data_IF_429660138529
#
_entry.id   IF_429660138529
#
_cell.length_a   1.000
_cell.length_b   1.000
_cell.length_c   1.000
_cell.angle_alpha   90.00
_cell.angle_beta   90.00
_cell.angle_gamma   90.00
#
_symmetry.space_group_name_H-M   'P 1'
#
loop_
_entity.id
_entity.type
_entity.pdbx_description
1 polymer ?
#
# COMPACT_ATOMS: atom_id res chain seq x y z
N UNK A 1 -11.08 20.67 51.10
CA UNK A 1 -11.35 19.30 50.54
C UNK A 1 -11.51 18.99 49.84
N UNK A 2 -13.18 19.25 49.40
CA UNK A 2 -14.08 18.36 48.29
C UNK A 2 -13.06 18.92 46.87
N UNK A 3 -13.07 20.08 46.49
CA UNK A 3 -11.87 20.33 45.46
C UNK A 3 -10.61 19.50 45.45
N UNK A 4 -10.07 19.80 45.66
CA UNK A 4 -8.76 18.62 45.86
C UNK A 4 -9.06 16.93 45.47
N UNK A 5 -10.60 16.72 46.48
CA UNK A 5 -10.49 15.49 45.87
C UNK A 5 -10.82 15.28 44.14
N UNK A 6 -11.96 16.60 44.02
CA UNK A 6 -11.92 16.47 42.63
C UNK A 6 -11.51 16.45 41.50
N UNK A 7 -10.26 17.48 42.09
CA UNK A 7 -9.01 17.63 41.02
C UNK A 7 -8.14 16.74 40.81
N UNK A 8 -7.85 15.47 41.65
CA UNK A 8 -7.38 13.99 41.95
C UNK A 8 -8.35 13.01 40.92
N UNK A 9 -9.46 13.44 40.88
CA UNK A 9 -10.40 12.24 39.96
C UNK A 9 -10.08 12.50 38.76
N UNK A 10 -10.18 14.21 38.65
CA UNK A 10 -9.87 14.50 36.98
C UNK A 10 -8.35 13.87 36.63
N UNK A 11 -7.39 13.68 37.21
CA UNK A 11 -6.05 13.92 37.04
C UNK A 11 -6.19 12.37 37.00
N UNK A 12 -6.78 11.54 38.00
CA UNK A 12 -6.77 9.97 37.55
C UNK A 12 -7.60 9.66 36.15
N UNK A 13 -8.61 9.97 36.03
CA UNK A 13 -9.18 9.87 34.55
C UNK A 13 -8.32 10.78 33.27
N UNK A 14 -7.99 11.49 33.77
CA UNK A 14 -6.60 11.72 32.48
C UNK A 14 -5.37 10.96 31.93
N UNK A 15 -5.23 10.46 33.44
CA UNK A 15 -3.87 9.93 33.09
C UNK A 15 -4.69 8.04 32.55
N UNK A 16 -5.43 8.01 32.66
CA UNK A 16 -6.16 6.48 32.34
C UNK A 16 -6.59 6.67 30.65
N UNK A 17 -7.09 7.62 30.45
CA UNK A 17 -7.24 8.35 28.97
C UNK A 17 -6.12 8.29 28.62
N UNK A 18 -4.66 8.96 28.47
CA UNK A 18 -3.55 8.74 28.02
C UNK A 18 -2.96 7.66 27.84
N UNK A 19 -3.31 6.43 28.96
CA UNK A 19 -2.39 5.49 29.31
C UNK A 19 -3.24 4.67 27.70
N UNK A 20 -4.21 4.44 27.18
CA UNK A 20 -4.79 3.94 26.42
C UNK A 20 -4.70 4.48 25.04
N UNK A 21 -4.05 5.71 25.16
CA UNK A 21 -3.54 6.42 24.00
C UNK A 21 -1.62 5.58 23.16
N UNK A 22 -1.20 5.11 24.14
CA UNK A 22 -0.32 4.52 23.57
C UNK A 22 0.27 3.02 23.97
N UNK A 23 -1.20 2.35 23.15
CA UNK A 23 -1.17 1.14 23.00
C UNK A 23 -1.96 0.82 21.49
N UNK A 24 -1.69 2.21 20.94
CA UNK A 24 -1.73 2.18 19.52
C UNK A 24 -0.32 2.24 18.95
N UNK A 25 0.07 0.99 19.15
CA UNK A 25 1.66 1.40 18.34
C UNK A 25 1.59 0.74 16.75
N UNK A 26 1.99 1.69 15.88
CA UNK A 26 2.64 1.57 14.79
C UNK A 26 2.85 -0.23 14.37
N UNK A 27 1.61 -0.68 14.39
CA UNK A 27 1.73 -2.60 14.08
C UNK A 27 3.00 -2.50 12.03
N UNK A 28 3.73 -3.02 12.39
CA UNK A 28 4.25 -2.98 11.36
C UNK A 28 3.90 -4.49 10.20
N UNK A 29 3.29 -4.37 9.45
CA UNK A 29 2.91 -4.78 8.63
C UNK A 29 3.58 -6.31 8.30
N UNK A 30 4.96 -6.44 8.10
CA UNK A 30 6.05 -7.55 7.90
C UNK A 30 6.30 -8.07 9.68
N UNK A 31 7.00 -9.06 10.15
CA UNK A 31 7.47 -9.67 11.07
C UNK A 31 8.00 -10.56 10.30
N UNK A 32 9.81 -11.21 10.39
CA UNK A 32 10.27 -12.07 10.66
C UNK A 32 10.98 -12.26 11.33
N UNK A 33 11.06 -14.20 11.73
CA UNK A 33 11.74 -14.39 12.70
C UNK A 33 12.16 -15.64 11.65
N UNK A 34 13.27 -16.39 12.51
CA UNK A 34 14.25 -17.52 12.10
C UNK A 34 13.01 -18.27 13.57
N UNK A 35 13.37 -19.59 13.09
CA UNK A 35 12.72 -20.46 13.45
C UNK A 35 14.07 -21.39 13.95
N UNK A 36 13.95 -22.71 14.68
CA UNK A 36 15.27 -23.41 15.47
C UNK A 36 15.56 -24.31 13.95
N UNK A 37 15.04 -24.28 13.11
CA UNK A 37 15.04 -25.27 12.01
C UNK A 37 16.47 -24.03 10.39
N UNK A 38 16.41 -22.66 11.34
CA UNK A 38 17.13 -21.83 9.90
C UNK A 38 16.14 -21.61 9.03
N UNK A 39 14.84 -21.74 9.00
CA UNK A 39 13.55 -21.80 8.47
C UNK A 39 13.13 -20.39 8.37
N UNK A 40 12.51 -19.34 7.67
CA UNK A 40 12.67 -17.74 7.46
C UNK A 40 11.01 -18.11 7.68
N UNK A 41 10.25 -17.37 8.81
CA UNK A 41 8.65 -17.28 8.95
C UNK A 41 8.63 -15.87 9.31
N UNK A 42 7.48 -16.11 7.66
CA UNK A 42 7.21 -14.63 7.81
C UNK A 42 5.72 -14.70 7.92
N UNK A 43 5.37 -13.24 9.13
CA UNK A 43 4.20 -13.11 9.59
C UNK A 43 3.42 -11.63 9.00
N UNK A 44 2.62 -11.58 8.08
CA UNK A 44 2.18 -10.62 8.16
C UNK A 44 0.52 -10.10 8.93
N UNK A 45 0.41 -8.62 9.02
CA UNK A 45 -0.30 -8.60 9.75
C UNK A 45 -1.57 -8.05 8.88
N UNK A 46 -2.71 -7.65 9.66
CA UNK A 46 -3.94 -7.21 9.02
C UNK A 46 -4.08 -7.13 7.30
N UNK A 47 -3.87 -8.97 7.00
CA UNK A 47 -4.52 -9.47 5.56
C UNK A 47 -6.18 -9.54 5.72
N UNK A 48 -6.38 -9.70 4.33
CA UNK A 48 -7.74 -9.64 3.76
C UNK A 48 -7.41 -10.99 2.66
N UNK A 49 -9.26 -11.43 2.35
CA UNK A 49 -9.03 -12.59 1.52
C UNK A 49 -8.82 -11.88 0.48
N UNK A 50 -8.05 -12.63 -0.54
CA UNK A 50 -7.88 -11.57 -1.85
C UNK A 50 -6.64 -10.85 -1.73
N UNK A 51 -6.07 -10.36 -0.65
CA UNK A 51 -4.74 -9.44 -0.84
C UNK A 51 -3.65 -10.60 -1.44
N UNK A 52 -2.41 -10.44 -1.93
CA UNK A 52 -1.79 -11.17 -3.13
C UNK A 52 -0.27 -11.09 -2.40
N UNK A 53 0.45 -12.30 -2.02
CA UNK A 53 2.03 -11.79 -1.33
C UNK A 53 2.54 -12.62 -2.47
N UNK A 54 3.84 -12.06 -2.44
CA UNK A 54 4.70 -12.25 -3.92
C UNK A 54 5.94 -12.41 -3.04
N UNK A 55 6.83 -13.41 -3.40
CA UNK A 55 8.37 -13.14 -3.68
C UNK A 55 9.21 -13.13 -5.08
N UNK A 56 9.64 -12.07 -5.32
CA UNK A 56 10.22 -11.36 -6.55
C UNK A 56 11.91 -11.14 -6.62
N UNK A 57 12.82 -10.98 -7.58
CA UNK A 57 13.77 -11.00 -7.90
C UNK A 57 14.44 -9.27 -8.04
N UNK A 58 15.29 -9.36 -7.85
CA UNK A 58 15.79 -7.61 -8.30
C UNK A 58 15.20 -7.25 -9.86
N UNK A 59 15.22 -8.10 -10.96
CA UNK A 59 15.01 -7.77 -12.15
C UNK A 59 12.61 -8.15 -11.93
N UNK A 60 12.51 -8.25 -10.97
CA UNK A 60 10.67 -8.29 -11.04
C UNK A 60 9.78 -9.53 -10.98
N UNK A 61 11.33 -10.50 -11.75
CA UNK A 61 10.55 -11.88 -11.60
C UNK A 61 9.94 -11.95 -10.51
N UNK A 62 8.72 -13.11 -10.51
CA UNK A 62 7.67 -13.55 -9.24
C UNK A 62 8.47 -15.05 -9.33
N UNK A 63 8.82 -15.33 -8.45
CA UNK A 63 9.32 -16.94 -8.23
C UNK A 63 8.04 -17.60 -7.06
N UNK A 64 7.78 -16.51 -6.66
CA UNK A 64 6.07 -17.55 -5.70
C UNK A 64 5.33 -16.04 -5.61
N UNK A 65 3.32 -16.57 -5.52
CA UNK A 65 3.03 -16.22 -5.56
C UNK A 65 2.02 -16.90 -5.11
N UNK A 66 1.15 -15.94 -4.34
CA UNK A 66 -0.11 -16.53 -3.54
C UNK A 66 -1.29 -15.55 -2.98
N UNK A 67 -2.65 -15.89 -3.02
CA UNK A 67 -3.75 -15.31 -2.78
C UNK A 67 -4.23 -15.43 -1.39
N UNK A 68 -3.80 -14.61 -0.30
CA UNK A 68 -4.34 -14.83 0.89
C UNK A 68 -5.69 -15.67 0.97
N UNK A 69 -6.13 -16.34 1.84
CA UNK A 69 -7.91 -16.95 2.10
C UNK A 69 -8.22 -16.45 3.38
N UNK A 70 -7.53 -15.87 4.28
CA UNK A 70 -7.74 -15.33 5.40
C UNK A 70 -7.70 -14.06 5.92
N UNK A 71 -8.71 -13.64 7.03
CA UNK A 71 -8.62 -12.19 7.66
C UNK A 71 -7.35 -12.33 8.84
N UNK A 72 -6.82 -11.12 9.06
CA UNK A 72 -6.43 -11.12 10.32
C UNK A 72 -4.95 -11.24 9.96
N UNK A 73 -4.21 -11.62 10.73
CA UNK A 73 -2.70 -12.45 10.84
C UNK A 73 -2.14 -13.96 10.20
N UNK A 74 -1.49 -13.68 8.98
CA UNK A 74 -0.38 -14.52 8.18
C UNK A 74 0.49 -15.04 8.64
N UNK A 75 1.09 -16.34 9.04
CA UNK A 75 1.87 -16.97 8.86
C UNK A 75 2.49 -17.75 7.93
N UNK A 76 3.94 -17.70 7.23
CA UNK A 76 4.34 -19.31 6.36
C UNK A 76 5.72 -18.81 6.07
N UNK A 77 6.20 -20.38 6.84
CA UNK A 77 7.89 -20.47 6.37
C UNK A 77 8.27 -20.85 4.87
N UNK A 78 9.12 -20.42 4.75
CA UNK A 78 10.06 -20.24 3.49
C UNK A 78 11.43 -20.97 4.30
N UNK A 79 12.08 -21.85 3.23
CA UNK A 79 13.46 -21.88 2.93
C UNK A 79 13.91 -21.22 1.92
N UNK A 80 14.66 -19.61 2.24
CA UNK A 80 15.50 -18.86 1.14
C UNK A 80 16.45 -19.38 0.85
N UNK A 81 17.05 -20.42 1.94
CA UNK A 81 18.70 -20.68 1.65
C UNK A 81 19.10 -21.34 0.06
N UNK A 82 17.70 -21.64 -0.39
CA UNK A 82 17.99 -22.79 -1.91
C UNK A 82 17.79 -21.92 -2.83
N UNK A 83 17.83 -20.57 -2.94
CA UNK A 83 17.38 -19.29 -3.83
C UNK A 83 19.22 -18.64 -4.22
N UNK A 84 19.40 -19.13 -5.37
CA UNK A 84 20.72 -18.73 -5.82
C UNK A 84 21.63 -16.94 -5.14
N UNK A 85 22.49 -16.77 -5.39
CA UNK A 85 23.22 -15.51 -4.60
C UNK A 85 22.54 -14.51 -5.06
N UNK A 86 21.79 -13.38 -4.65
CA UNK A 86 21.14 -11.96 -5.27
C UNK A 86 20.57 -11.71 -4.50
N UNK A 87 19.31 -10.24 -4.65
CA UNK A 87 18.53 -9.95 -4.35
C UNK A 87 17.19 -9.69 -4.86
N UNK A 88 16.13 -9.72 -3.54
CA UNK A 88 15.13 -10.06 -3.81
C UNK A 88 13.83 -9.58 -2.78
N UNK A 89 13.01 -9.82 -2.75
CA UNK A 89 11.84 -8.57 -2.41
C UNK A 89 10.54 -9.64 -1.96
N UNK A 90 10.24 -9.62 -1.32
CA UNK A 90 9.12 -9.97 -0.44
C UNK A 90 8.24 -8.92 -0.87
N UNK A 91 6.32 -9.06 -1.78
CA UNK A 91 5.92 -7.89 -1.83
C UNK A 91 4.50 -8.64 -1.20
N UNK A 92 3.54 -7.85 -0.52
CA UNK A 92 2.96 -8.06 -0.45
C UNK A 92 1.79 -6.63 -0.72
N UNK A 93 0.54 -7.27 -1.88
CA UNK A 93 -0.53 -6.24 -2.17
C UNK A 93 -1.62 -6.16 -1.96
N UNK A 94 -2.16 -5.57 -1.17
CA UNK A 94 -3.50 -4.93 -0.50
C UNK A 94 -4.30 -4.00 -1.42
N UNK A 95 -5.57 -4.11 -1.17
CA UNK A 95 -6.48 -2.95 -1.81
C UNK A 95 -5.97 -1.89 -1.91
N UNK A 96 -5.48 -1.19 -1.04
CA UNK A 96 -5.26 0.50 -1.24
C UNK A 96 -3.72 0.23 -1.32
N UNK A 97 -2.76 -0.08 -0.91
CA UNK A 97 -1.56 -0.04 -0.47
C UNK A 97 -0.39 -1.44 -0.88
N UNK A 98 0.46 -1.55 -1.41
CA UNK A 98 1.83 -2.65 -1.54
C UNK A 98 2.95 -2.50 -0.04
N UNK A 99 3.13 -3.07 0.36
CA UNK A 99 4.36 -3.16 1.17
C UNK A 99 5.44 -4.06 0.50
N UNK A 100 6.74 -4.22 0.76
CA UNK A 100 7.70 -4.48 0.84
C UNK A 100 8.98 -4.46 1.37
N UNK A 101 9.33 -5.61 1.28
CA UNK A 101 10.48 -6.02 2.30
C UNK A 101 11.75 -6.63 1.55
N UNK A 102 12.97 -5.87 1.34
CA UNK A 102 14.36 -6.40 0.57
C UNK A 102 14.57 -7.32 1.35
N UNK A 103 15.33 -8.30 0.74
CA UNK A 103 16.06 -8.97 1.33
C UNK A 103 17.48 -9.92 0.35
N UNK A 104 18.79 -10.32 0.68
CA UNK A 104 19.74 -10.49 -0.12
C UNK A 104 19.92 -12.57 0.51
N UNK A 105 20.48 -12.89 -0.57
CA UNK A 105 21.01 -14.18 -0.40
C UNK A 105 22.10 -14.28 -0.77
N UNK A 106 23.40 -14.91 0.07
CA UNK A 106 24.86 -15.06 -0.58
C UNK A 106 25.35 -16.10 0.07
N UNK A 107 25.72 -17.13 -0.49
CA UNK A 107 26.24 -18.06 0.14
C UNK A 107 25.50 -19.24 1.01
N UNK A 108 24.21 -18.87 0.31
CA UNK A 108 23.37 -20.05 0.97
C UNK A 108 22.74 -19.30 2.30
N UNK A 109 23.16 -17.97 3.04
CA UNK A 109 22.74 -17.34 4.11
C UNK A 109 21.77 -16.25 3.90
N UNK A 110 21.32 -15.77 4.43
CA UNK A 110 19.52 -15.27 4.37
C UNK A 110 19.86 -13.62 5.12
N UNK A 111 20.14 -12.61 4.50
CA UNK A 111 20.00 -11.34 5.26
C UNK A 111 18.79 -10.37 4.76
N UNK A 112 18.07 -9.73 5.69
CA UNK A 112 17.12 -9.08 5.92
C UNK A 112 16.80 -7.47 6.10
N UNK A 113 16.75 -7.08 5.06
CA UNK A 113 17.24 -5.45 5.48
C UNK A 113 15.77 -4.67 5.64
N UNK A 114 15.23 -4.98 6.94
CA UNK A 114 14.25 -4.25 7.02
C UNK A 114 13.55 -3.01 7.35
N UNK A 115 15.11 -2.04 7.20
CA UNK A 115 15.07 -1.11 7.83
C UNK A 115 14.79 -0.09 6.30
N UNK A 116 14.89 -0.77 4.92
CA UNK A 116 14.90 -0.14 3.81
C UNK A 116 12.94 -0.99 3.24
N UNK A 117 12.65 -0.99 4.34
CA UNK A 117 11.08 -1.16 3.51
C UNK A 117 10.42 -0.84 3.20
N UNK A 118 9.45 -0.60 2.26
CA UNK A 118 8.66 0.68 1.76
C UNK A 118 7.28 0.01 1.92
N UNK A 119 6.53 1.08 1.79
CA UNK A 119 4.46 1.42 1.49
C UNK A 119 4.33 2.38 0.28
N UNK A 120 4.13 1.63 -0.39
CA UNK A 120 3.71 2.60 -1.78
C UNK A 120 1.87 2.38 -1.33
N UNK A 121 1.51 3.62 -1.10
CA UNK A 121 -0.05 3.64 -1.25
C UNK A 121 -0.52 4.16 -2.76
N UNK A 122 -1.55 3.36 -3.06
CA UNK A 122 -2.39 3.15 -4.38
C UNK A 122 -2.87 4.82 -4.48
N UNK A 123 -2.98 5.57 -5.87
CA UNK A 123 -4.33 6.34 -6.03
C UNK A 123 -5.37 5.57 -5.86
N UNK A 124 -6.38 6.44 -5.59
CA UNK A 124 -7.57 5.95 -4.95
C UNK A 124 -8.64 7.03 -5.92
N UNK A 125 -9.99 6.89 -6.18
CA UNK A 125 -11.07 7.77 -6.44
C UNK A 125 -12.14 7.27 -6.12
N UNK A 126 -13.10 8.40 -5.93
CA UNK A 126 -14.51 8.39 -5.67
C UNK A 126 -15.28 9.50 -6.26
N UNK A 127 -16.47 9.31 -6.80
CA UNK A 127 -17.32 9.59 -7.36
C UNK A 127 -18.33 10.30 -6.92
N UNK A 128 -18.85 11.23 -7.48
CA UNK A 128 -20.12 12.28 -7.11
C UNK A 128 -20.77 13.61 -8.04
N UNK A 129 -21.81 12.48 -8.60
CA UNK A 129 -22.08 12.99 -9.84
C UNK A 129 -21.02 13.38 -10.59
N UNK A 130 -20.52 14.47 -11.84
CA UNK A 130 -19.76 14.80 -12.23
C UNK A 130 -18.38 15.09 -12.08
N UNK A 131 -17.93 15.07 -10.62
CA UNK A 131 -16.67 14.88 -10.06
C UNK A 131 -16.35 14.01 -9.58
N UNK A 132 -15.07 13.75 -10.00
CA UNK A 132 -14.10 12.77 -9.54
C UNK A 132 -12.84 13.16 -9.07
N UNK A 133 -13.12 12.82 -7.59
CA UNK A 133 -11.87 12.51 -6.48
C UNK A 133 -10.88 11.82 -6.20
N UNK A 134 -9.41 12.49 -6.58
CA UNK A 134 -8.60 11.78 -6.74
C UNK A 134 -7.43 11.83 -5.50
N UNK A 135 -6.75 10.56 -4.94
CA UNK A 135 -6.51 11.00 -3.61
C UNK A 135 -5.32 9.77 -3.40
N UNK A 136 -3.95 10.42 -3.24
CA UNK A 136 -2.74 9.10 -2.92
C UNK A 136 -2.35 9.53 -1.68
N UNK A 137 -1.52 8.90 -1.15
CA UNK A 137 -0.52 9.40 -0.05
C UNK A 137 0.87 8.65 -0.56
N UNK A 138 1.85 9.97 -0.56
CA UNK A 138 2.86 9.69 -1.19
C UNK A 138 4.02 10.50 -0.31
N UNK A 139 4.22 9.13 0.58
CA UNK A 139 4.88 9.76 1.62
C UNK A 139 7.03 10.03 1.47
N UNK A 140 7.56 9.73 0.37
CA UNK A 140 8.39 9.99 -0.22
C UNK A 140 7.97 11.12 -1.27
N UNK A 141 7.51 11.72 -1.63
CA UNK A 141 7.14 12.65 -1.89
C UNK A 141 7.30 12.39 -3.99
N UNK A 142 6.75 11.25 -4.24
CA UNK A 142 7.38 10.88 -5.58
C UNK A 142 6.31 11.27 -6.55
N UNK A 143 5.88 11.38 -7.84
CA UNK A 143 5.31 12.17 -8.63
C UNK A 143 4.01 11.09 -8.86
N UNK A 144 2.94 11.86 -9.13
CA UNK A 144 1.95 11.08 -9.64
C UNK A 144 0.98 11.71 -11.00
N UNK A 145 1.57 11.31 -11.76
CA UNK A 145 1.14 11.25 -13.58
C UNK A 145 -0.30 10.91 -13.67
N UNK A 146 -1.53 11.73 -13.95
CA UNK A 146 -2.86 11.54 -13.91
C UNK A 146 -3.17 11.71 -15.34
N UNK A 147 -3.34 10.69 -15.94
CA UNK A 147 -3.72 11.12 -17.54
C UNK A 147 -5.24 10.78 -17.25
N UNK A 148 -6.50 11.44 -17.80
CA UNK A 148 -7.77 11.55 -18.44
C UNK A 148 -8.02 11.02 -19.38
N UNK A 149 -8.27 10.16 -20.11
CA UNK A 149 -8.73 9.61 -21.46
C UNK A 149 -10.73 10.08 -21.76
N UNK A 150 -11.28 10.20 -22.69
CA UNK A 150 -12.77 10.26 -22.90
C UNK A 150 -13.00 9.12 -24.28
N UNK A 151 -13.84 8.49 -23.73
CA UNK A 151 -14.69 7.92 -25.29
C UNK A 151 -15.38 8.59 -26.15
N UNK A 152 -15.10 9.00 -27.13
CA UNK A 152 -16.16 9.75 -28.07
C UNK A 152 -17.11 9.03 -28.76
N UNK A 153 -17.48 8.14 -28.80
CA UNK A 153 -18.36 6.92 -29.37
C UNK A 153 -17.80 6.39 -30.59
N UNK A 154 -19.17 5.73 -31.59
CA UNK A 154 -18.69 4.66 -32.44
C UNK A 154 -17.48 5.47 -33.56
N UNK A 155 -17.40 6.28 -33.51
CA UNK A 155 -16.60 6.73 -34.85
C UNK A 155 -15.00 6.68 -34.34
N UNK A 156 -15.17 6.85 -33.27
CA UNK A 156 -13.46 6.82 -32.24
C UNK A 156 -12.97 5.87 -32.30
N UNK A 157 -12.20 4.98 -32.47
CA UNK A 157 -12.53 3.23 -32.27
C UNK A 157 -11.14 3.22 -30.82
N UNK A 158 -11.22 4.57 -30.09
CA UNK A 158 -10.38 4.41 -28.50
C UNK A 158 -10.77 5.87 -27.92
N UNK A 159 -10.16 5.34 -26.19
CA UNK A 159 -10.32 6.52 -25.62
C UNK A 159 -9.26 7.63 -25.78
N UNK A 160 -9.72 8.80 -26.10
CA UNK A 160 -8.57 9.77 -26.34
C UNK A 160 -8.23 10.62 -25.16
N UNK A 161 -6.88 10.72 -25.16
CA UNK A 161 -6.48 11.54 -23.93
C UNK A 161 -6.76 13.00 -24.37
N UNK A 162 -7.18 13.57 -22.93
CA UNK A 162 -8.39 14.66 -23.14
C UNK A 162 -7.34 15.53 -22.07
N UNK A 163 -7.03 15.01 -21.14
CA UNK A 163 -6.25 15.97 -20.17
C UNK A 163 -4.95 14.90 -19.40
N UNK A 164 -3.67 15.60 -19.51
CA UNK A 164 -2.84 15.01 -18.03
C UNK A 164 -2.50 16.26 -17.35
N UNK A 165 -1.74 15.64 -16.20
CA UNK A 165 -1.09 16.55 -15.25
C UNK A 165 -0.33 15.65 -14.30
N UNK A 166 0.94 16.22 -13.79
CA UNK A 166 1.31 15.26 -13.07
C UNK A 166 2.09 16.21 -11.73
N UNK A 167 1.50 16.32 -10.56
CA UNK A 167 1.94 16.38 -8.94
C UNK A 167 2.95 15.97 -8.80
N UNK A 168 4.00 16.71 -8.35
CA UNK A 168 5.39 16.11 -7.80
C UNK A 168 5.23 17.04 -6.32
N UNK A 169 6.14 16.59 -5.62
CA UNK A 169 6.98 17.53 -4.13
C UNK A 169 5.63 17.16 -3.12
N UNK A 170 4.80 16.34 -3.18
CA UNK A 170 3.75 16.77 -2.07
C UNK A 170 3.11 15.31 -1.70
N UNK A 171 3.06 15.26 -0.20
CA UNK A 171 2.68 13.59 0.53
C UNK A 171 0.93 13.74 0.38
N UNK A 172 0.27 14.76 0.79
CA UNK A 172 -1.06 14.57 0.17
C UNK A 172 -1.63 14.67 -1.08
N UNK A 173 -1.66 14.26 -1.87
CA UNK A 173 -2.41 14.31 -2.84
C UNK A 173 -3.76 14.45 -3.09
N UNK A 174 -4.43 15.76 -3.26
CA UNK A 174 -5.71 15.95 -3.39
C UNK A 174 -6.13 16.64 -4.70
N UNK A 175 -6.98 15.76 -6.11
CA UNK A 175 -7.29 16.24 -6.74
C UNK A 175 -8.85 16.09 -7.76
N UNK A 176 -9.39 17.33 -7.45
CA UNK A 176 -10.75 16.92 -8.42
C UNK A 176 -10.89 17.50 -9.53
N UNK A 177 -11.23 16.26 -10.54
CA UNK A 177 -11.55 17.03 -12.28
C UNK A 177 -13.37 17.07 -12.01
N UNK A 178 -14.09 18.00 -12.75
CA UNK A 178 -15.59 18.16 -13.22
C UNK A 178 -14.85 17.56 -14.72
N UNK A 179 -15.81 16.40 -14.95
CA UNK A 179 -16.55 15.75 -16.18
C UNK A 179 -18.03 16.56 -16.66
N UNK A 180 -17.38 16.67 -18.03
CA UNK A 180 -18.82 17.76 -19.04
C UNK A 180 -19.70 16.95 -19.16
N UNK A 181 -19.34 14.87 -19.93
CA UNK A 181 -20.67 14.54 -20.30
C UNK A 181 -20.46 12.93 -18.82
N UNK A 182 -20.88 13.44 -18.14
CA UNK A 182 -21.13 12.31 -17.04
C UNK A 182 -22.03 11.32 -17.55
N UNK A 183 -21.46 10.20 -18.44
CA UNK A 183 -21.99 9.21 -18.24
C UNK A 183 -20.77 7.69 -18.20
N UNK A 184 -21.54 6.87 -17.05
CA UNK A 184 -20.44 5.73 -16.98
C UNK A 184 -20.15 4.71 -17.94
N UNK A 185 -18.55 4.82 -17.70
CA UNK A 185 -17.92 4.13 -18.52
C UNK A 185 -17.42 4.91 -19.90
N UNK A 186 -17.64 6.09 -19.90
CA UNK A 186 -17.09 7.49 -21.19
C UNK A 186 -15.51 7.43 -20.35
N UNK A 187 -15.09 7.79 -19.12
CA UNK A 187 -13.59 8.15 -19.49
C UNK A 187 -12.82 7.37 -18.26
N UNK A 188 -11.88 7.01 -18.65
CA UNK A 188 -11.06 6.17 -18.26
C UNK A 188 -9.56 7.15 -17.58
N UNK A 189 -9.21 6.57 -16.59
CA UNK A 189 -8.31 7.81 -15.93
C UNK A 189 -7.00 6.81 -15.58
N UNK A 190 -6.13 6.15 -16.28
CA UNK A 190 -4.59 6.31 -15.78
C UNK A 190 -3.96 7.07 -14.73
N UNK A 191 -3.36 6.52 -13.69
CA UNK A 191 -2.40 7.00 -12.61
C UNK A 191 -0.85 6.74 -13.02
N UNK A 192 -0.11 6.73 -13.09
CA UNK A 192 1.54 6.90 -12.82
C UNK A 192 1.90 7.10 -11.68
N UNK A 193 2.87 5.98 -10.88
CA UNK A 193 3.43 6.32 -9.66
C UNK A 193 4.26 5.64 -9.22
N UNK A 194 5.67 5.93 -8.98
CA UNK A 194 6.75 4.76 -8.67
C UNK A 194 6.99 3.60 -9.46
N UNK A 195 7.15 4.16 -10.96
CA UNK A 195 7.09 2.91 -12.18
C UNK A 195 5.80 1.82 -12.27
N UNK A 196 5.09 1.73 -11.21
CA UNK A 196 3.57 1.35 -11.03
C UNK A 196 2.15 2.20 -12.18
N UNK A 197 1.20 1.16 -12.75
CA UNK A 197 0.27 2.13 -13.40
C UNK A 197 -1.06 1.52 -13.23
N UNK A 198 -2.21 2.08 -12.81
CA UNK A 198 -3.25 2.29 -12.39
C UNK A 198 -4.34 2.89 -12.67
N UNK A 199 -5.24 1.92 -13.78
CA UNK A 199 -6.50 2.48 -14.37
C UNK A 199 -7.92 2.42 -13.76
N UNK A 200 -8.24 3.15 -13.86
CA UNK A 200 -9.78 3.67 -13.26
C UNK A 200 -11.03 3.78 -14.53
N UNK A 201 -11.85 3.16 -14.59
CA UNK A 201 -12.86 3.34 -15.03
C UNK A 201 -13.67 4.20 -14.64
N UNK A 202 -14.54 5.33 -15.12
CA UNK A 202 -15.69 6.02 -14.83
C UNK A 202 -16.32 6.03 -15.02
#
# INVERSE_FOLDING_TARGET
>A
MKNVMNNLKKVFLMVAIMSTVMGYANEKSFTITENDAKKTVLTLADVKVGNLFKIKDENGMVLYKETIQRKGTYSKGFDLTSLPDGSYFFELEKDMEISTIPFEVKANEVSFNKELAKTFFKPSTHTRGNMVFINQLSLNEMPLEIEVYYDGGVFTESYQLIHNETIANTKNIERVYELGDFEEGKYKIVFKSEGREFVKFI
#
